data_IF_625732070313
#
_entry.id   IF_625732070313
#
_cell.length_a   1.000
_cell.length_b   1.000
_cell.length_c   1.000
_cell.angle_alpha   90.00
_cell.angle_beta   90.00
_cell.angle_gamma   90.00
#
_symmetry.space_group_name_H-M   'P 1'
#
loop_
_entity.id
_entity.type
_entity.pdbx_description
1 polymer ?
#
# COMPACT_ATOMS: atom_id res chain seq x y z
N UNK A 1 19.91 -6.55 16.88
CA UNK A 1 20.20 -6.36 15.54
C UNK A 1 18.13 -6.55 15.11
N UNK A 2 17.40 -5.40 15.30
CA UNK A 2 15.86 -5.97 14.61
C UNK A 2 15.94 -6.22 13.33
N UNK A 3 16.02 -7.25 12.57
CA UNK A 3 16.21 -7.78 10.97
C UNK A 3 14.77 -7.08 11.04
N UNK A 4 14.65 -5.73 9.92
CA UNK A 4 13.84 -5.14 9.17
C UNK A 4 13.67 -5.93 8.14
N UNK A 5 12.22 -7.20 8.17
CA UNK A 5 11.89 -7.99 7.36
C UNK A 5 12.23 -6.93 5.73
N UNK A 6 13.10 -7.11 5.15
CA UNK A 6 12.80 -6.23 3.69
C UNK A 6 11.54 -7.14 3.25
N UNK A 7 10.41 -6.65 2.33
CA UNK A 7 9.84 -6.55 1.45
C UNK A 7 10.15 -7.01 0.21
N UNK A 8 9.74 -8.40 -0.38
CA UNK A 8 9.74 -7.78 -1.80
C UNK A 8 9.18 -7.21 -3.08
N UNK A 9 9.71 -6.67 -3.75
CA UNK A 9 9.10 -5.68 -5.21
C UNK A 9 8.02 -6.63 -5.46
N UNK A 10 8.19 -7.70 -5.99
CA UNK A 10 7.12 -9.08 -6.66
C UNK A 10 6.24 -8.88 -5.45
N UNK A 11 6.00 -8.97 -4.50
CA UNK A 11 5.10 -8.75 -3.22
C UNK A 11 3.95 -7.43 -3.31
N UNK A 12 5.31 -6.54 -3.51
CA UNK A 12 4.32 -5.52 -3.94
C UNK A 12 3.45 -5.32 -4.87
N UNK A 13 3.83 -5.59 -6.28
CA UNK A 13 3.29 -5.52 -7.06
C UNK A 13 2.51 -6.44 -7.18
N UNK A 14 2.22 -7.79 -6.81
CA UNK A 14 1.47 -9.07 -6.44
C UNK A 14 -0.04 -8.23 -5.22
N UNK A 15 0.68 -7.49 -4.17
CA UNK A 15 -0.40 -6.79 -3.69
C UNK A 15 -1.12 -6.12 -4.29
N UNK A 16 -0.71 -4.42 -5.37
CA UNK A 16 -1.24 -4.10 -6.09
C UNK A 16 -2.38 -4.79 -7.04
N UNK A 17 -1.99 -5.32 -7.73
CA UNK A 17 -2.33 -6.36 -8.66
C UNK A 17 -4.03 -7.57 -7.91
N UNK A 18 -4.06 -8.05 -6.90
CA UNK A 18 -4.88 -8.44 -6.43
C UNK A 18 -5.33 -7.58 -5.68
N UNK A 19 -5.48 -6.23 -5.47
CA UNK A 19 -6.09 -5.14 -4.55
C UNK A 19 -7.53 -5.31 -5.01
N UNK A 20 -8.01 -4.78 -6.55
CA UNK A 20 -9.45 -4.67 -7.13
C UNK A 20 -9.87 -5.98 -7.08
N UNK A 21 -9.10 -7.20 -7.53
CA UNK A 21 -10.15 -8.38 -7.31
C UNK A 21 -10.34 -8.81 -6.14
N UNK A 22 -9.22 -8.94 -5.13
CA UNK A 22 -9.82 -9.25 -3.52
C UNK A 22 -9.85 -8.39 -2.95
N UNK A 23 -10.32 -6.73 -3.09
CA UNK A 23 -10.76 -6.00 -2.19
C UNK A 23 -11.95 -5.88 -1.10
N UNK A 24 -12.56 -7.01 -1.80
CA UNK A 24 -13.70 -7.26 -0.75
C UNK A 24 -13.33 -7.88 0.44
N UNK A 25 -12.53 -8.74 -0.06
CA UNK A 25 -11.75 -9.78 1.10
C UNK A 25 -11.22 -9.05 2.15
N UNK A 26 -10.43 -8.60 1.38
CA UNK A 26 -9.04 -7.82 2.19
C UNK A 26 -9.71 -6.58 3.09
N UNK A 27 -10.82 -5.82 2.60
CA UNK A 27 -11.33 -4.49 3.40
C UNK A 27 -12.17 -5.46 4.73
N UNK A 28 -12.62 -6.72 4.73
CA UNK A 28 -13.24 -7.57 5.71
C UNK A 28 -12.02 -7.90 6.68
N UNK A 29 -10.68 -7.78 6.38
CA UNK A 29 -9.60 -8.62 7.01
C UNK A 29 -8.97 -7.46 7.83
N UNK A 30 -8.54 -6.15 7.04
CA UNK A 30 -8.10 -4.67 7.43
C UNK A 30 -8.88 -3.56 7.88
N UNK A 31 -10.18 -3.84 7.95
CA UNK A 31 -10.73 -2.37 8.40
C UNK A 31 -12.07 -2.87 8.45
N UNK A 32 -13.02 -1.76 9.07
CA UNK A 32 -14.29 -1.97 9.20
C UNK A 32 -14.92 -2.59 8.02
N UNK A 33 -16.42 -3.14 7.96
CA UNK A 33 -16.92 -2.62 7.10
C UNK A 33 -17.82 -1.51 6.37
N UNK A 34 -17.99 -0.97 7.31
CA UNK A 34 -18.47 1.59 6.70
C UNK A 34 -16.90 1.86 7.28
N UNK A 35 -15.94 0.99 6.71
CA UNK A 35 -14.62 2.06 6.07
C UNK A 35 -14.18 1.70 5.04
N UNK A 36 -13.49 1.96 4.43
CA UNK A 36 -12.81 1.98 3.00
C UNK A 36 -10.99 2.39 3.02
N UNK A 37 -10.30 1.87 1.97
CA UNK A 37 -9.03 2.30 2.40
C UNK A 37 -8.27 1.93 0.78
N UNK A 38 -7.45 2.85 1.36
CA UNK A 38 -6.49 2.66 -0.73
C UNK A 38 -4.91 2.44 0.07
N UNK A 39 -3.94 1.95 -0.72
CA UNK A 39 -2.11 2.50 -0.59
C UNK A 39 -2.05 2.47 -1.84
N UNK A 40 -0.65 3.64 -1.71
CA UNK A 40 0.28 3.73 -2.59
C UNK A 40 1.39 3.36 -1.78
N UNK A 41 2.62 2.95 -3.02
CA UNK A 41 3.77 2.87 -2.71
C UNK A 41 4.78 3.77 -3.30
N UNK A 42 5.53 4.68 -2.87
CA UNK A 42 6.82 5.46 -3.53
C UNK A 42 7.99 5.36 -3.39
N UNK A 43 8.88 5.60 -4.31
CA UNK A 43 10.49 5.66 -4.38
C UNK A 43 10.74 7.51 -3.18
N UNK A 44 11.44 7.00 -2.56
CA UNK A 44 12.27 8.49 -1.92
C UNK A 44 12.33 9.67 -2.95
N UNK A 45 12.48 9.17 -4.41
CA UNK A 45 12.80 10.37 -5.52
C UNK A 45 10.92 10.91 -5.68
N UNK A 46 10.18 10.11 -4.47
CA UNK A 46 8.43 10.64 -5.24
C UNK A 46 8.33 10.15 -6.51
N UNK A 47 8.83 9.20 -7.39
CA UNK A 47 8.15 8.61 -7.96
C UNK A 47 7.28 7.30 -8.16
N UNK A 48 6.02 7.37 -7.89
CA UNK A 48 4.88 5.98 -7.62
C UNK A 48 4.92 5.32 -8.14
N UNK A 49 5.15 4.17 -7.38
CA UNK A 49 5.66 2.97 -7.77
C UNK A 49 4.19 2.19 -8.24
N UNK A 50 3.22 2.26 -7.27
CA UNK A 50 2.03 1.03 -7.24
C UNK A 50 1.17 2.24 -6.92
N UNK A 51 0.12 2.13 -7.21
CA UNK A 51 -1.04 2.67 -6.23
C UNK A 51 -2.29 1.91 -6.47
N UNK A 52 -2.81 1.62 -5.29
CA UNK A 52 -3.86 0.65 -5.59
C UNK A 52 -5.09 1.49 -4.76
N UNK A 53 -6.28 2.07 -5.51
CA UNK A 53 -7.39 2.77 -5.02
C UNK A 53 -8.90 1.98 -5.49
N UNK A 54 -10.09 1.90 -4.87
CA UNK A 54 -11.14 1.09 -4.70
C UNK A 54 -12.06 2.05 -6.00
N UNK A 55 -12.47 1.46 -6.84
CA UNK A 55 -13.36 2.49 -8.40
C UNK A 55 -14.18 3.48 -8.35
N UNK A 56 -14.80 3.41 -6.66
CA UNK A 56 -15.77 4.97 -6.15
C UNK A 56 -14.94 5.94 -6.19
N UNK A 57 -13.45 5.82 -5.55
CA UNK A 57 -12.78 6.68 -5.07
C UNK A 57 -13.10 7.32 -3.75
N UNK A 58 -12.74 7.73 -2.96
CA UNK A 58 -13.06 8.67 -1.80
C UNK A 58 -13.91 9.48 -1.93
N UNK A 59 -15.02 9.61 -1.16
CA UNK A 59 -15.95 10.22 -1.35
C UNK A 59 -16.10 11.79 -0.48
N UNK A 60 -15.86 12.87 -1.05
CA UNK A 60 -15.94 14.65 -1.02
C UNK A 60 -15.66 14.93 0.56
N UNK A 61 -17.25 13.79 1.25
CA UNK A 61 -17.47 14.40 2.94
C UNK A 61 -16.23 12.87 3.62
N UNK A 62 -15.73 12.44 3.19
CA UNK A 62 -15.57 11.41 3.96
C UNK A 62 -14.28 11.35 4.80
N UNK A 63 -13.87 11.29 6.18
CA UNK A 63 -13.30 11.35 6.83
C UNK A 63 -11.93 10.68 6.61
N UNK A 64 -10.87 11.41 6.25
CA UNK A 64 -9.67 10.50 5.85
C UNK A 64 -8.55 11.05 6.98
N UNK A 65 -8.24 9.08 7.30
CA UNK A 65 -7.06 8.95 8.52
C UNK A 65 -6.12 8.51 7.05
N UNK A 66 -5.02 8.90 6.93
CA UNK A 66 -3.36 8.70 6.48
C UNK A 66 -2.21 9.11 7.27
N UNK A 67 -1.77 7.71 6.71
CA UNK A 67 -0.54 7.60 7.34
C UNK A 67 0.85 6.78 6.30
N UNK A 68 1.82 7.22 6.71
CA UNK A 68 3.14 6.95 5.67
C UNK A 68 4.35 6.76 6.35
N UNK A 69 4.79 5.62 6.15
CA UNK A 69 6.18 4.81 6.71
C UNK A 69 6.97 4.68 5.68
N UNK A 70 8.20 4.06 6.27
CA UNK A 70 9.29 3.79 5.64
C UNK A 70 9.31 2.40 5.33
N UNK A 71 9.36 1.59 4.21
CA UNK A 71 9.52 0.19 4.27
C UNK A 71 10.95 0.10 3.23
N UNK A 72 11.86 -1.38 3.73
CA UNK A 72 12.96 -1.50 3.00
C UNK A 72 12.47 -2.56 1.60
N UNK A 73 12.86 -2.56 0.91
CA UNK A 73 12.55 -3.29 -0.66
C UNK A 73 13.27 -3.93 -1.34
N UNK A 74 13.33 -5.33 -1.08
CA UNK A 74 14.30 -6.27 -2.28
C UNK A 74 13.70 -6.25 -3.54
N UNK A 75 14.30 -5.48 -4.70
CA UNK A 75 13.96 -5.79 -6.13
C UNK A 75 14.56 -6.88 -6.46
N UNK A 76 14.52 -6.56 -7.85
CA UNK A 76 15.28 -8.50 -8.27
C UNK A 76 16.45 -8.87 -8.38
N UNK A 77 17.65 -7.53 -8.52
CA UNK A 77 18.97 -7.60 -8.24
C UNK A 77 19.13 -8.07 -7.16
N UNK A 78 18.61 -8.00 -6.38
CA UNK A 78 18.85 -7.87 -4.27
C UNK A 78 19.37 -6.82 -4.23
N UNK A 79 19.03 -5.91 -4.01
CA UNK A 79 19.63 -4.70 -4.10
C UNK A 79 18.21 -3.98 -2.67
N UNK A 80 18.44 -3.44 -1.82
CA UNK A 80 17.66 -3.18 -0.64
C UNK A 80 17.02 -1.41 -1.14
N UNK A 81 16.29 -1.33 -1.29
CA UNK A 81 15.87 0.40 -1.93
C UNK A 81 14.76 0.76 -1.07
N UNK A 82 14.50 1.94 -0.83
CA UNK A 82 13.92 2.12 0.81
C UNK A 82 12.46 3.07 -0.39
N UNK A 83 11.29 2.36 -0.29
CA UNK A 83 10.11 2.84 -0.34
C UNK A 83 9.49 3.46 0.77
N UNK A 84 8.68 4.67 0.27
CA UNK A 84 7.59 4.92 1.03
C UNK A 84 6.12 4.37 1.22
N UNK A 85 5.50 3.59 2.03
CA UNK A 85 4.42 3.07 2.10
C UNK A 85 2.98 4.02 2.78
N UNK A 86 2.72 4.33 1.79
CA UNK A 86 1.16 5.23 2.15
C UNK A 86 0.04 4.43 2.55
N UNK A 87 -0.99 4.50 3.57
CA UNK A 87 -2.26 4.11 3.72
C UNK A 87 -2.99 5.31 3.90
N UNK A 88 -4.08 5.21 3.02
CA UNK A 88 -5.61 6.01 3.77
C UNK A 88 -6.89 4.96 4.46
N UNK A 89 -7.08 5.72 5.22
CA UNK A 89 -8.35 4.83 5.56
C UNK A 89 -9.97 5.99 5.71
N UNK A 90 -11.06 5.82 5.19
CA UNK A 90 -11.49 6.55 5.59
C UNK A 90 -13.29 5.69 5.50
#
# INVERSE_FOLDING_TARGET
IVSKKAFSKKRIEALKNNYGASYKIMKKKFVSDATDFSFMVSSLDNAINYTAEPEQGIPRSAKVSASSFPIDVIDNSGEIIKYIFNIKVW
#
